data_IF_022744926476
#
_entry.id   IF_022744926476
#
_cell.length_a   1.000
_cell.length_b   1.000
_cell.length_c   1.000
_cell.angle_alpha   90.00
_cell.angle_beta   90.00
_cell.angle_gamma   90.00
#
_symmetry.space_group_name_H-M   'P 1'
#
loop_
_entity.id
_entity.type
_entity.pdbx_description
1 polymer ?
#
# COMPACT_ATOMS: atom_id res chain seq x y z
N UNK A 1 1.09 26.99 21.51
CA UNK A 1 0.72 26.69 19.91
C UNK A 1 1.92 25.94 19.20
N UNK A 2 1.69 24.79 18.82
CA UNK A 2 2.72 24.48 18.18
C UNK A 2 1.62 24.45 16.93
N UNK A 3 2.62 24.82 15.92
CA UNK A 3 1.55 24.39 14.41
C UNK A 3 2.12 23.52 14.31
N UNK A 4 1.49 22.97 13.65
CA UNK A 4 1.69 21.32 13.43
C UNK A 4 1.60 21.64 11.63
N UNK A 5 2.99 21.65 11.13
CA UNK A 5 3.49 21.98 9.81
C UNK A 5 3.30 19.98 9.49
N UNK A 6 2.27 20.04 8.45
CA UNK A 6 1.28 19.38 8.05
C UNK A 6 2.29 19.16 6.81
N UNK A 7 3.40 18.31 6.72
CA UNK A 7 3.88 18.48 5.23
C UNK A 7 3.52 17.00 4.50
N UNK A 8 3.10 17.79 3.60
CA UNK A 8 2.05 16.31 2.76
C UNK A 8 2.93 15.01 1.97
N UNK A 9 3.90 15.01 2.59
CA UNK A 9 4.70 13.59 2.25
C UNK A 9 5.14 12.84 2.76
N UNK A 10 4.64 12.69 4.38
CA UNK A 10 5.05 11.65 5.63
C UNK A 10 3.61 11.13 5.74
N UNK A 11 3.93 9.74 4.93
CA UNK A 11 3.25 8.81 5.56
C UNK A 11 3.41 8.02 6.44
N UNK A 12 2.41 7.36 7.35
CA UNK A 12 3.04 6.82 8.52
C UNK A 12 3.80 5.43 8.25
N UNK A 13 4.49 4.44 8.94
CA UNK A 13 4.90 3.44 8.54
C UNK A 13 3.85 2.20 8.43
N UNK A 14 4.18 1.64 7.52
CA UNK A 14 3.21 0.49 7.41
C UNK A 14 2.64 -0.32 8.26
N UNK A 15 3.37 -0.68 9.47
CA UNK A 15 3.24 -1.31 10.07
C UNK A 15 2.40 -0.35 11.23
N UNK A 16 2.30 0.75 11.09
CA UNK A 16 1.66 1.08 11.97
C UNK A 16 0.33 1.73 11.55
N UNK A 17 0.19 1.52 10.41
CA UNK A 17 -1.39 1.46 10.13
C UNK A 17 -2.07 0.08 9.77
N UNK A 18 -2.03 -0.38 10.73
CA UNK A 18 -2.74 -1.88 11.33
C UNK A 18 -3.85 -1.87 12.56
N UNK A 19 -3.97 -1.05 12.74
CA UNK A 19 -5.10 -0.60 14.25
C UNK A 19 -4.27 -1.35 15.48
N UNK A 20 -2.98 -0.39 15.49
CA UNK A 20 -2.14 -0.87 16.72
C UNK A 20 -2.50 -0.05 17.80
N UNK A 21 -2.37 -0.40 19.01
CA UNK A 21 -2.66 -0.08 20.37
C UNK A 21 -1.85 1.16 20.22
N UNK A 22 -2.62 2.59 20.21
CA UNK A 22 -1.66 4.17 20.39
C UNK A 22 -1.35 4.91 19.30
N UNK A 23 -1.87 4.35 17.95
CA UNK A 23 -1.80 5.50 17.50
C UNK A 23 -3.16 5.60 16.59
N UNK A 24 -3.75 6.49 17.26
CA UNK A 24 -5.13 7.25 17.28
C UNK A 24 -5.45 7.35 15.18
N UNK A 25 -4.74 8.02 14.59
CA UNK A 25 -4.24 8.22 13.10
C UNK A 25 -4.36 7.06 12.52
N UNK A 26 -4.67 5.30 12.60
CA UNK A 26 -4.86 4.32 11.74
C UNK A 26 -5.68 4.64 10.55
N UNK A 27 -6.77 5.60 11.03
CA UNK A 27 -8.07 5.45 10.20
C UNK A 27 -8.08 6.58 9.61
N UNK A 28 -7.02 7.34 9.53
CA UNK A 28 -6.79 8.74 8.84
C UNK A 28 -6.03 8.47 7.39
N UNK A 29 -6.64 8.85 6.02
CA UNK A 29 -6.39 8.41 5.00
C UNK A 29 -5.46 8.44 4.30
N UNK A 30 -4.71 10.27 4.98
CA UNK A 30 -3.91 10.57 4.86
C UNK A 30 -2.47 10.41 4.87
N UNK A 31 -2.38 10.16 6.53
CA UNK A 31 -1.25 9.00 6.79
C UNK A 31 -1.10 7.79 7.02
N UNK A 32 -2.29 7.09 6.47
CA UNK A 32 -2.61 5.49 6.26
C UNK A 32 -3.48 5.52 4.97
N UNK A 33 -3.07 5.66 3.50
CA UNK A 33 -3.82 5.70 2.43
C UNK A 33 -4.45 3.73 2.69
N UNK A 34 -6.04 3.72 2.34
CA UNK A 34 -6.18 2.43 2.83
C UNK A 34 -5.84 1.31 1.58
N UNK A 35 -5.66 1.74 0.15
CA UNK A 35 -5.07 1.09 -0.96
C UNK A 35 -3.64 0.73 -0.28
N UNK A 36 -2.90 1.22 0.16
CA UNK A 36 -1.82 0.57 0.51
C UNK A 36 -1.51 -0.49 1.53
N UNK A 37 -2.59 -0.36 2.52
CA UNK A 37 -3.08 -1.55 3.33
C UNK A 37 -3.86 -3.00 2.54
N UNK A 38 -4.43 -2.75 1.61
CA UNK A 38 -5.14 -3.36 0.65
C UNK A 38 -3.79 -3.80 -0.13
N UNK A 39 -2.80 -3.50 -0.60
CA UNK A 39 -1.65 -4.21 -1.66
C UNK A 39 -0.54 -4.83 -0.94
N UNK A 40 -0.83 -4.42 0.68
CA UNK A 40 0.05 -4.96 1.55
C UNK A 40 -0.81 -6.21 1.89
N UNK A 41 -1.79 -6.62 2.39
CA UNK A 41 -2.73 -7.78 2.62
C UNK A 41 -2.66 -8.48 1.03
N UNK A 42 -3.09 -8.16 -0.18
CA UNK A 42 -2.03 -8.81 -1.64
C UNK A 42 -1.02 -9.56 -1.35
N UNK A 43 -0.17 -8.36 -0.97
CA UNK A 43 1.28 -9.27 -1.21
C UNK A 43 1.43 -9.95 -0.35
N UNK A 44 1.03 -10.44 0.79
CA UNK A 44 1.35 -11.13 1.68
C UNK A 44 0.26 -12.94 1.35
N UNK A 45 -0.47 -12.58 0.74
CA UNK A 45 -1.77 -13.72 0.38
C UNK A 45 -1.52 -14.31 -0.92
N UNK A 46 -0.98 -13.79 -1.58
CA UNK A 46 -0.04 -14.04 -2.93
C UNK A 46 1.52 -14.01 -2.76
N UNK A 47 1.92 -14.57 -1.81
CA UNK A 47 3.32 -14.69 -1.24
C UNK A 47 4.44 -13.94 -2.38
N UNK A 48 4.24 -12.41 -2.30
CA UNK A 48 5.09 -11.65 -2.92
C UNK A 48 6.34 -11.59 -2.41
N UNK A 49 7.06 -12.07 -1.22
CA UNK A 49 8.39 -12.49 -0.80
C UNK A 49 9.27 -13.66 -2.12
N UNK A 50 7.76 -14.45 -2.63
CA UNK A 50 8.31 -15.09 -3.80
C UNK A 50 8.68 -15.15 -4.93
N UNK A 51 7.92 -13.21 -5.66
CA UNK A 51 7.76 -12.50 -6.51
C UNK A 51 9.33 -12.76 -7.18
N UNK A 52 9.42 -12.79 -8.58
CA UNK A 52 10.87 -12.66 -9.15
C UNK A 52 10.76 -11.31 -8.72
N UNK A 53 10.05 -9.94 -8.70
CA UNK A 53 10.24 -8.22 -8.79
C UNK A 53 9.38 -7.95 -7.23
N UNK A 54 9.80 -7.78 -6.34
CA UNK A 54 8.85 -7.23 -5.93
C UNK A 54 9.43 -6.03 -5.02
N UNK A 55 10.01 -5.34 -5.56
CA UNK A 55 10.71 -4.06 -5.15
C UNK A 55 10.26 -3.09 -4.57
N UNK A 56 10.51 -2.66 -3.52
CA UNK A 56 9.51 -1.52 -2.55
C UNK A 56 8.57 -1.87 -1.87
N UNK A 57 7.68 -3.43 -2.42
CA UNK A 57 6.69 -3.84 -1.63
C UNK A 57 6.87 -3.67 0.04
N UNK A 58 5.89 -3.72 0.49
CA UNK A 58 5.32 -3.35 2.22
C UNK A 58 6.39 -3.01 2.61
N UNK A 59 7.32 -1.74 2.08
CA UNK A 59 8.58 -0.53 2.59
C UNK A 59 7.83 -0.11 3.54
N UNK A 60 8.29 -0.14 4.59
CA UNK A 60 7.62 0.86 5.51
C UNK A 60 7.67 2.29 5.36
N UNK A 61 8.35 2.99 5.03
CA UNK A 61 8.36 4.65 4.32
C UNK A 61 7.65 4.95 3.65
N UNK A 62 7.57 3.80 2.02
CA UNK A 62 7.64 4.54 0.78
C UNK A 62 6.47 4.27 0.62
N UNK A 63 5.46 5.10 -0.19
CA UNK A 63 4.01 5.28 -0.52
C UNK A 63 3.54 3.89 -1.63
N UNK A 64 3.03 3.29 -1.74
CA UNK A 64 2.45 2.24 -2.95
C UNK A 64 2.69 2.76 -3.97
N UNK A 65 2.28 4.12 -4.32
CA UNK A 65 2.50 4.27 -5.23
C UNK A 65 3.89 4.15 -6.38
N UNK A 66 5.33 3.89 -5.20
CA UNK A 66 6.48 3.46 -5.56
C UNK A 66 6.95 2.26 -5.78
N UNK A 67 6.01 1.43 -5.28
CA UNK A 67 6.38 -0.23 -5.27
C UNK A 67 6.17 -0.67 -7.08
N UNK A 68 6.68 -1.38 -7.13
CA UNK A 68 7.21 -2.00 -8.20
C UNK A 68 6.00 -2.68 -9.14
N UNK A 69 5.60 -2.10 -10.36
CA UNK A 69 4.34 -2.18 -10.95
C UNK A 69 2.88 -2.04 -10.54
N UNK A 70 3.09 -1.17 -9.29
CA UNK A 70 1.86 -0.33 -9.21
C UNK A 70 2.01 1.03 -9.74
N UNK A 71 0.40 1.51 -10.06
CA UNK A 71 0.77 2.79 -10.71
C UNK A 71 -0.60 3.41 -10.17
N UNK A 72 -0.29 4.60 -9.77
CA UNK A 72 -1.61 5.41 -9.16
C UNK A 72 -1.68 6.66 -9.97
N UNK A 73 -2.87 7.32 -9.59
CA UNK A 73 -3.74 8.55 -10.17
C UNK A 73 -3.13 9.73 -9.26
N UNK A 74 -3.65 10.86 -10.00
CA UNK A 74 -2.91 12.31 -9.23
C UNK A 74 -3.39 12.02 -7.70
N UNK A 75 -4.56 11.98 -7.31
CA UNK A 75 -5.34 11.31 -5.90
C UNK A 75 -4.58 10.33 -5.41
N UNK A 76 -3.64 9.72 -5.65
CA UNK A 76 -2.86 8.29 -5.04
C UNK A 76 -3.97 7.25 -5.06
N UNK A 77 -4.94 7.01 -6.30
CA UNK A 77 -5.69 5.78 -6.01
C UNK A 77 -4.78 4.91 -7.58
N UNK A 78 -4.65 3.65 -6.80
CA UNK A 78 -4.38 2.41 -7.66
C UNK A 78 -5.41 2.29 -9.30
N UNK A 79 -4.65 2.39 -9.92
CA UNK A 79 -4.79 2.64 -11.75
C UNK A 79 -4.86 1.69 -12.63
N UNK A 80 -3.54 1.22 -11.94
CA UNK A 80 -2.48 -0.16 -12.75
C UNK A 80 -1.83 -0.98 -11.77
N UNK A 81 -1.81 -2.24 -11.76
CA UNK A 81 -1.28 -3.13 -11.29
C UNK A 81 -0.62 -4.04 -12.38
N UNK A 82 0.27 -4.19 -12.18
CA UNK A 82 1.56 -4.91 -13.44
C UNK A 82 2.47 -5.74 -12.25
N UNK A 83 1.84 -7.09 -12.29
CA UNK A 83 2.64 -8.09 -11.30
C UNK A 83 3.41 -9.00 -12.52
N UNK A 84 5.06 -8.85 -12.39
CA UNK A 84 6.09 -9.23 -13.44
C UNK A 84 5.67 -10.93 -13.56
N UNK A 85 5.97 -11.29 -14.67
CA UNK A 85 5.69 -12.85 -15.20
C UNK A 85 7.10 -13.19 -14.67
N UNK A 86 6.72 -14.24 -13.46
CA UNK A 86 7.60 -15.55 -12.99
C UNK A 86 7.83 -15.68 -11.40
N UNK A 87 6.65 -15.65 -10.61
CA UNK A 87 6.36 -15.74 -9.23
C UNK A 87 4.90 -15.70 -8.54
N UNK A 88 3.89 -15.05 -9.32
CA UNK A 88 2.54 -15.15 -8.33
C UNK A 88 2.13 -16.79 -8.04
N UNK A 89 1.97 -16.72 -6.88
CA UNK A 89 1.83 -18.11 -6.18
C UNK A 89 0.86 -17.33 -4.93
N UNK A 90 0.05 -18.68 -4.34
CA UNK A 90 -0.96 -18.39 -3.39
C UNK A 90 -1.89 -18.31 -3.59
N UNK A 91 -2.58 -16.91 -2.95
CA UNK A 91 -4.11 -16.93 -3.28
C UNK A 91 -4.31 -14.98 -3.69
N UNK A 92 -4.98 -14.81 -4.70
CA UNK A 92 -5.40 -13.37 -4.85
C UNK A 92 -6.59 -13.20 -3.97
N UNK A 93 -6.15 -12.06 -3.10
CA UNK A 93 -7.25 -11.06 -2.24
C UNK A 93 -8.10 -10.75 -2.82
N UNK A 94 -9.59 -11.04 -2.27
CA UNK A 94 -10.91 -10.18 -2.37
C UNK A 94 -10.69 -8.84 -2.11
N UNK A 95 -9.85 -8.47 -1.50
CA UNK A 95 -9.65 -7.13 -1.25
C UNK A 95 -9.02 -6.49 -2.58
N UNK A 96 -8.00 -7.09 -3.64
CA UNK A 96 -7.84 -6.69 -4.91
C UNK A 96 -9.17 -5.66 -5.23
N UNK A 97 -10.44 -6.23 -5.01
CA UNK A 97 -11.81 -5.46 -5.85
C UNK A 97 -11.95 -4.52 -5.24
N UNK A 98 -11.15 -3.84 -3.52
CA UNK A 98 -11.91 -2.63 -3.57
C UNK A 98 -11.06 -1.62 -3.99
N UNK A 99 -9.62 -1.87 -4.81
CA UNK A 99 -9.09 -0.89 -5.63
C UNK A 99 -10.20 -0.18 -6.86
N UNK A 100 -10.48 0.56 -6.70
CA UNK A 100 -12.33 0.99 -7.62
C UNK A 100 -11.75 1.30 -8.54
N UNK A 101 -10.05 2.06 -9.09
CA UNK A 101 -9.80 2.84 -9.79
C UNK A 101 -8.90 2.08 -10.70
N UNK A 102 -8.54 0.83 -10.56
CA UNK A 102 -8.27 -0.16 -11.65
C UNK A 102 -8.74 -0.35 -12.66
N UNK A 103 -8.03 -0.33 -13.67
CA UNK A 103 -8.77 -0.06 -15.29
C UNK A 103 -8.34 -1.33 -16.12
#
# INVERSE_FOLDING_TARGET
MITDQHNDDEIAPLSICNNVRGFDLFHDPSWCPPERNLLRKFYYEAKGQEWTNSTGWVDEFSSHCEWHGVECNEEGLVVSLVLGNGGLSGRISDAIGNLTSLR
#
